data_IF_797653955168
#
_entry.id   IF_797653955168
#
_cell.length_a   1.000
_cell.length_b   1.000
_cell.length_c   1.000
_cell.angle_alpha   90.00
_cell.angle_beta   90.00
_cell.angle_gamma   90.00
#
_symmetry.space_group_name_H-M   'P 1'
#
loop_
_entity.id
_entity.type
_entity.pdbx_description
1 polymer ?
#
# COMPACT_ATOMS: atom_id res chain seq x y z
N UNK A 1 -27.00 25.36 -23.97
CA UNK A 1 -25.73 23.75 -24.27
C UNK A 1 -24.54 24.25 -23.47
N UNK A 2 -23.67 25.13 -22.54
CA UNK A 2 -22.95 24.75 -22.22
C UNK A 2 -23.32 24.30 -20.22
N UNK A 3 -24.48 24.78 -19.91
CA UNK A 3 -24.77 24.17 -19.22
C UNK A 3 -25.71 22.78 -18.69
N UNK A 4 -25.61 22.37 -20.21
CA UNK A 4 -25.98 21.11 -19.98
C UNK A 4 -24.88 20.17 -19.78
N UNK A 5 -23.51 20.50 -20.82
CA UNK A 5 -22.63 19.63 -20.45
C UNK A 5 -21.26 19.82 -19.11
N UNK A 6 -21.47 21.30 -18.38
CA UNK A 6 -21.12 21.36 -17.20
C UNK A 6 -22.18 20.03 -16.15
N UNK A 7 -23.34 20.10 -15.80
CA UNK A 7 -23.97 19.11 -15.21
C UNK A 7 -23.80 17.72 -15.70
N UNK A 8 -23.70 17.62 -17.00
CA UNK A 8 -22.70 16.08 -17.16
C UNK A 8 -22.16 15.76 -16.83
N UNK A 9 -20.51 16.78 -17.07
CA UNK A 9 -19.62 16.57 -16.50
C UNK A 9 -19.12 15.95 -15.09
N UNK A 10 -20.22 17.16 -14.31
CA UNK A 10 -20.20 16.87 -12.94
C UNK A 10 -20.45 15.92 -12.40
N UNK A 11 -22.10 15.39 -12.80
CA UNK A 11 -22.55 14.32 -12.59
C UNK A 11 -21.51 12.74 -13.10
N UNK A 12 -20.45 12.54 -14.22
CA UNK A 12 -19.78 11.88 -14.73
C UNK A 12 -18.41 11.65 -13.28
N UNK A 13 -18.14 12.90 -13.33
CA UNK A 13 -17.19 13.17 -12.52
C UNK A 13 -17.67 12.58 -10.75
N UNK A 14 -18.48 12.89 -10.12
CA UNK A 14 -19.20 12.71 -8.95
C UNK A 14 -19.48 11.06 -9.17
N UNK A 15 -20.23 10.01 -10.15
CA UNK A 15 -20.47 8.91 -9.69
C UNK A 15 -18.97 8.18 -10.23
N UNK A 16 -17.55 8.79 -10.51
CA UNK A 16 -16.24 8.31 -10.21
C UNK A 16 -15.99 8.06 -8.99
N UNK A 17 -15.88 9.24 -8.24
CA UNK A 17 -15.79 9.46 -6.99
C UNK A 17 -16.82 7.94 -5.87
N UNK A 18 -18.01 8.13 -6.78
CA UNK A 18 -18.83 7.22 -5.50
C UNK A 18 -18.44 5.58 -5.93
N UNK A 19 -18.08 5.51 -7.12
CA UNK A 19 -17.32 3.97 -7.42
C UNK A 19 -15.70 3.98 -6.79
N UNK A 20 -15.03 4.96 -6.65
CA UNK A 20 -13.45 4.80 -6.06
C UNK A 20 -13.78 4.98 -4.47
N UNK A 21 -14.72 5.69 -4.23
CA UNK A 21 -15.20 5.51 -2.31
C UNK A 21 -16.01 4.47 -1.95
N UNK A 22 -16.92 3.98 -2.88
CA UNK A 22 -16.66 1.86 -3.02
C UNK A 22 -16.23 1.35 -2.92
N UNK A 23 -14.86 1.17 -3.73
CA UNK A 23 -13.76 0.57 -3.79
C UNK A 23 -12.81 1.13 -2.41
N UNK A 24 -12.74 1.85 -2.12
CA UNK A 24 -11.97 2.07 -0.43
C UNK A 24 -12.31 1.37 0.12
N UNK A 25 -13.95 1.40 0.88
CA UNK A 25 -15.23 0.82 2.03
C UNK A 25 -14.46 -1.20 1.48
N UNK A 26 -14.85 -1.40 0.53
CA UNK A 26 -14.16 -2.91 -0.11
C UNK A 26 -13.31 -3.26 0.52
N UNK A 27 -11.73 -2.66 0.16
CA UNK A 27 -10.72 -2.38 0.34
C UNK A 27 -10.51 -2.56 1.87
N UNK A 28 -11.22 -1.39 2.39
CA UNK A 28 -11.06 -1.41 3.73
C UNK A 28 -11.82 -2.26 4.87
N UNK A 29 -12.99 -2.50 4.34
CA UNK A 29 -13.49 -4.14 5.12
C UNK A 29 -12.93 -5.19 4.55
N UNK A 30 -12.41 -5.29 3.72
CA UNK A 30 -11.62 -6.57 3.31
C UNK A 30 -10.30 -6.39 4.42
N UNK A 31 -9.78 -5.94 4.37
CA UNK A 31 -8.08 -5.37 5.21
C UNK A 31 -9.02 -5.53 6.79
N UNK A 32 -10.01 -5.19 7.19
CA UNK A 32 -10.61 -5.03 8.62
C UNK A 32 -11.16 -6.36 8.94
N UNK A 33 -11.63 -7.30 8.37
CA UNK A 33 -12.20 -8.45 8.88
C UNK A 33 -10.79 -9.75 8.26
N UNK A 34 -9.71 -9.41 7.46
CA UNK A 34 -8.50 -10.30 7.05
C UNK A 34 -7.36 -9.61 7.84
N UNK A 35 -7.63 -8.86 8.77
CA UNK A 35 -6.29 -8.14 8.98
C UNK A 35 -5.18 -8.85 9.34
N UNK A 36 -5.70 -10.34 10.15
CA UNK A 36 -4.34 -11.43 10.40
C UNK A 36 -3.97 -11.63 8.72
N UNK A 37 -4.38 -11.51 7.92
CA UNK A 37 -4.15 -12.42 6.52
C UNK A 37 -3.07 -11.52 5.02
N UNK A 38 -3.53 -10.20 5.84
CA UNK A 38 -2.40 -9.23 4.00
C UNK A 38 -1.30 -9.66 4.25
N UNK A 39 -1.34 -10.46 3.44
CA UNK A 39 0.14 -10.84 2.72
C UNK A 39 1.45 -9.67 2.09
N UNK A 40 0.68 -8.76 1.75
CA UNK A 40 1.79 -7.84 1.23
C UNK A 40 1.93 -6.26 1.93
N UNK A 41 1.13 -6.17 2.72
CA UNK A 41 1.13 -5.02 4.06
C UNK A 41 2.56 -5.39 5.17
N UNK A 42 2.79 -6.53 4.85
CA UNK A 42 3.66 -7.30 6.27
C UNK A 42 5.07 -6.74 5.83
N UNK A 43 5.67 -6.95 4.52
CA UNK A 43 6.26 -6.30 4.40
C UNK A 43 6.43 -4.64 4.51
N UNK A 44 5.88 -3.83 5.04
CA UNK A 44 6.63 -2.63 5.54
C UNK A 44 6.72 -2.93 6.89
N UNK A 45 6.23 -4.03 7.56
CA UNK A 45 5.96 -3.53 9.48
C UNK A 45 6.84 -4.70 9.79
N UNK A 46 7.71 -4.16 10.46
CA UNK A 46 8.69 -4.73 11.43
C UNK A 46 8.14 -5.02 12.94
N UNK A 47 8.64 -5.89 13.47
CA UNK A 47 8.25 -7.37 14.49
C UNK A 47 8.11 -6.72 15.89
N UNK A 48 7.47 -5.71 16.04
CA UNK A 48 6.94 -5.01 17.86
C UNK A 48 5.76 -4.34 17.65
N UNK A 49 5.43 -3.76 16.39
CA UNK A 49 4.34 -2.88 16.08
C UNK A 49 2.87 -3.78 15.84
N UNK A 50 2.47 -4.27 16.91
CA UNK A 50 1.34 -5.28 17.30
C UNK A 50 0.29 -4.77 15.64
N UNK A 51 -0.69 -5.91 15.67
CA UNK A 51 -1.42 -6.04 14.81
C UNK A 51 -2.40 -4.66 14.48
N UNK A 52 -2.07 -3.91 15.48
CA UNK A 52 -3.01 -2.22 15.24
C UNK A 52 -2.65 -1.62 13.70
N UNK A 53 -1.92 -1.58 13.25
CA UNK A 53 -1.71 -1.09 12.28
C UNK A 53 -2.46 -1.36 11.14
N UNK A 54 -2.54 -2.15 10.54
CA UNK A 54 -3.97 -3.17 9.77
C UNK A 54 -4.92 -2.48 9.96
N UNK A 55 -5.72 -2.61 11.58
CA UNK A 55 -6.60 -1.85 11.62
C UNK A 55 -6.70 -0.45 11.29
N UNK A 56 -5.62 0.03 11.71
CA UNK A 56 -5.43 2.10 11.42
C UNK A 56 -5.26 1.73 9.72
N UNK A 57 -4.77 1.57 8.66
CA UNK A 57 -5.03 1.31 7.40
C UNK A 57 -6.56 1.02 7.03
N UNK A 58 -7.05 0.29 7.89
CA UNK A 58 -8.59 -0.33 7.36
C UNK A 58 -9.44 0.93 7.99
N UNK A 59 -9.24 1.69 9.31
CA UNK A 59 -10.05 2.67 9.52
C UNK A 59 -9.90 3.54 8.89
N UNK A 60 -8.68 4.24 8.22
CA UNK A 60 -8.59 5.50 7.47
C UNK A 60 -9.40 4.79 5.93
N UNK A 61 -9.53 3.92 5.37
CA UNK A 61 -9.59 3.28 4.02
C UNK A 61 -11.42 3.53 4.49
N UNK A 62 -11.70 2.90 5.54
CA UNK A 62 -13.45 3.31 5.70
C UNK A 62 -14.07 4.40 5.69
N UNK A 63 -12.78 5.38 6.58
CA UNK A 63 -13.55 6.42 7.03
C UNK A 63 -13.68 7.59 5.64
N UNK A 64 -12.31 7.51 4.92
CA UNK A 64 -12.13 8.21 3.55
C UNK A 64 -12.90 8.01 2.80
N UNK A 65 -13.66 6.20 2.47
CA UNK A 65 -14.18 5.58 1.31
C UNK A 65 -15.84 5.78 1.55
N UNK A 66 -16.03 6.53 2.96
CA UNK A 66 -17.37 7.00 3.42
C UNK A 66 -17.35 7.93 3.32
N UNK A 67 -16.65 9.09 3.77
CA UNK A 67 -16.52 10.34 3.47
C UNK A 67 -16.79 10.90 1.70
N UNK A 68 -15.97 10.18 0.98
CA UNK A 68 -16.21 10.46 -0.40
C UNK A 68 -17.79 9.84 -1.00
N UNK A 69 -17.96 8.92 -0.15
CA UNK A 69 -19.40 8.58 -0.58
C UNK A 69 -20.51 9.63 -0.76
N UNK A 70 -20.42 10.15 0.95
CA UNK A 70 -21.53 11.30 0.80
C UNK A 70 -21.14 12.64 0.25
N UNK A 71 -19.45 12.58 -0.06
CA UNK A 71 -19.60 14.35 -0.52
C UNK A 71 -20.22 13.73 -2.34
N UNK A 72 -19.99 12.61 -2.56
CA UNK A 72 -20.83 12.07 -4.29
C UNK A 72 -22.61 12.71 -4.16
N UNK A 73 -22.93 11.75 -2.98
CA UNK A 73 -24.40 12.21 -3.02
C UNK A 73 -24.37 13.55 -2.81
N UNK A 74 -24.23 14.35 -2.40
CA UNK A 74 -24.38 15.66 -2.31
C UNK A 74 -23.89 16.50 -3.15
N UNK A 75 -22.94 15.86 -4.08
CA UNK A 75 -22.38 16.77 -5.43
C UNK A 75 -23.91 15.65 -6.24
N UNK A 76 -23.87 14.87 -6.89
CA UNK A 76 -25.40 14.02 -7.51
C UNK A 76 -26.14 14.79 -7.09
N UNK A 77 -26.82 15.32 -5.95
CA UNK A 77 -28.05 15.72 -5.17
C UNK A 77 -28.01 17.04 -5.94
N UNK A 78 -26.91 17.87 -5.27
CA UNK A 78 -26.94 19.33 -5.83
C UNK A 78 -27.19 19.59 -6.99
N UNK A 79 -26.87 18.64 -8.13
CA UNK A 79 -26.52 18.94 -9.71
C UNK A 79 -27.92 18.19 -10.03
N UNK A 80 -28.50 17.66 -10.17
CA UNK A 80 -30.22 16.98 -10.03
C UNK A 80 -30.93 17.86 -9.57
N UNK A 81 -30.97 18.73 -8.21
CA UNK A 81 -31.76 19.03 -7.51
C UNK A 81 -31.94 20.66 -8.22
N UNK A 82 -30.56 21.05 -8.78
CA UNK A 82 -29.87 22.80 -8.98
C UNK A 82 -29.78 23.43 -7.15
N UNK A 83 -29.60 22.67 -6.17
CA UNK A 83 -29.68 23.60 -5.45
C UNK A 83 -28.26 24.02 -4.71
N UNK A 84 -28.07 25.03 -5.19
CA UNK A 84 -26.85 25.74 -4.81
C UNK A 84 -26.51 25.51 -3.45
N UNK A 85 -27.07 26.06 -2.47
CA UNK A 85 -26.82 25.22 -1.24
C UNK A 85 -26.44 23.87 -0.87
N UNK A 86 -26.69 22.89 -1.69
CA UNK A 86 -25.94 21.45 -1.64
C UNK A 86 -24.66 21.68 -2.27
N UNK A 87 -24.79 22.38 -3.83
CA UNK A 87 -23.76 22.43 -4.44
C UNK A 87 -22.40 23.05 -3.50
N UNK A 88 -22.61 24.29 -3.09
CA UNK A 88 -22.06 25.10 -1.77
C UNK A 88 -21.36 24.83 -0.89
N UNK A 89 -22.34 23.18 -0.71
CA UNK A 89 -21.48 22.36 0.51
C UNK A 89 -20.79 21.61 0.43
N UNK A 90 -21.15 21.08 -0.88
CA UNK A 90 -20.06 19.67 -1.48
C UNK A 90 -18.57 20.69 -2.26
N UNK A 91 -18.70 21.74 -2.92
CA UNK A 91 -17.37 22.71 -2.82
C UNK A 91 -16.56 22.53 -1.79
N UNK A 92 -17.38 23.22 -0.96
CA UNK A 92 -16.61 23.56 0.56
C UNK A 92 -15.97 22.03 1.07
N UNK A 93 -17.10 20.75 1.16
CA UNK A 93 -16.20 20.08 1.34
C UNK A 93 -14.78 19.48 0.87
N UNK A 94 -14.53 19.82 -0.85
CA UNK A 94 -13.66 19.41 -1.18
C UNK A 94 -12.55 20.40 -0.96
N UNK A 95 -12.96 21.66 -0.78
CA UNK A 95 -12.09 22.37 -0.57
C UNK A 95 -10.97 22.07 0.95
N UNK A 96 -12.05 21.54 2.05
CA UNK A 96 -11.12 21.08 3.02
C UNK A 96 -10.55 19.88 2.77
N UNK A 97 -10.91 19.13 2.01
CA UNK A 97 -10.30 18.05 1.83
C UNK A 97 -8.84 18.04 1.13
N UNK A 98 -9.01 19.16 -0.36
CA UNK A 98 -7.57 19.68 -0.61
C UNK A 98 -6.78 20.54 0.18
N UNK A 99 -7.09 21.13 0.93
CA UNK A 99 -6.21 21.80 2.20
C UNK A 99 -5.52 21.10 3.12
N UNK A 100 -6.64 19.66 3.54
CA UNK A 100 -5.77 18.50 4.31
C UNK A 100 -4.85 17.71 3.15
N UNK A 101 -5.05 17.09 2.09
CA UNK A 101 -4.20 16.83 1.33
C UNK A 101 -2.91 17.60 1.28
N UNK A 102 -2.92 18.25 0.53
CA UNK A 102 -1.90 19.33 0.66
C UNK A 102 -0.86 19.58 1.75
N UNK A 103 -1.92 19.40 2.71
CA UNK A 103 -1.08 19.86 4.14
C UNK A 103 -0.11 18.60 4.39
N UNK A 104 -0.90 17.69 4.15
CA UNK A 104 -0.39 16.05 4.36
C UNK A 104 1.29 15.69 2.99
N UNK A 105 0.67 16.12 1.76
CA UNK A 105 2.18 16.08 1.27
C UNK A 105 2.94 16.89 1.41
N UNK A 106 2.85 18.19 1.87
CA UNK A 106 4.06 18.85 2.24
C UNK A 106 5.04 17.95 3.36
N UNK A 107 3.97 17.60 4.79
CA UNK A 107 4.73 16.81 5.83
C UNK A 107 5.09 15.75 4.98
N UNK A 108 5.28 14.88 4.12
CA UNK A 108 5.41 13.94 3.53
C UNK A 108 6.87 13.80 3.24
N UNK A 109 6.62 15.17 2.33
CA UNK A 109 7.76 15.27 1.53
C UNK A 109 8.93 16.18 2.48
N UNK A 110 8.96 16.73 3.59
CA UNK A 110 9.92 17.34 4.37
C UNK A 110 10.27 15.80 5.33
N UNK A 111 9.39 15.37 5.51
CA UNK A 111 10.18 14.27 6.46
C UNK A 111 10.47 12.88 5.50
N UNK A 112 10.77 13.00 4.05
CA UNK A 112 10.63 12.12 3.42
C UNK A 112 12.38 10.77 3.93
N UNK A 113 12.66 11.43 3.63
CA UNK A 113 14.21 11.26 4.07
C UNK A 113 14.33 10.29 5.73
N UNK A 114 13.85 10.39 6.61
CA UNK A 114 13.76 10.44 7.90
C UNK A 114 12.99 8.59 8.01
N UNK A 115 11.61 8.86 6.93
CA UNK A 115 11.17 7.67 7.04
C UNK A 115 11.62 6.59 6.01
N UNK A 116 11.98 7.01 5.04
CA UNK A 116 13.04 6.26 4.10
C UNK A 116 13.85 5.77 5.04
N UNK A 117 14.95 6.12 6.17
CA UNK A 117 15.75 5.65 6.60
C UNK A 117 15.29 4.97 8.24
N UNK A 118 14.26 5.27 7.97
CA UNK A 118 13.03 4.36 9.46
C UNK A 118 12.84 2.77 8.80
N UNK A 119 12.12 2.74 7.29
CA UNK A 119 11.54 1.96 6.14
C UNK A 119 13.14 1.06 6.26
N UNK A 120 14.34 1.90 5.51
CA UNK A 120 15.02 0.34 5.32
C UNK A 120 15.51 0.04 6.64
N UNK A 121 16.04 0.18 7.99
CA UNK A 121 16.36 -0.36 9.18
C UNK A 121 15.20 -1.37 9.10
N UNK A 122 14.52 -1.31 9.00
CA UNK A 122 12.81 -2.03 9.57
C UNK A 122 12.98 -3.22 8.47
N UNK A 123 12.95 -3.30 7.06
CA UNK A 123 13.17 -4.11 5.96
C UNK A 123 14.15 -4.85 6.22
N UNK A 124 15.35 -4.12 6.70
CA UNK A 124 17.00 -4.62 7.02
C UNK A 124 16.70 -6.01 8.19
N UNK A 125 16.35 -5.06 9.18
CA UNK A 125 15.88 -5.94 10.61
C UNK A 125 14.65 -7.10 9.78
N UNK A 126 14.04 -6.66 9.28
CA UNK A 126 13.02 -8.25 9.24
C UNK A 126 13.47 -9.14 8.21
N UNK A 127 14.33 -8.47 6.77
CA UNK A 127 14.69 -10.00 5.98
C UNK A 127 16.14 -10.35 7.08
N UNK A 128 16.49 -10.11 8.09
CA UNK A 128 17.93 -10.59 8.58
C UNK A 128 17.23 -12.11 9.95
N UNK A 129 15.75 -11.01 10.25
CA UNK A 129 15.20 -12.22 11.64
C UNK A 129 14.10 -13.02 10.97
N UNK A 130 13.23 -13.02 9.94
CA UNK A 130 12.48 -13.56 9.29
C UNK A 130 12.07 -13.83 7.97
N UNK A 131 12.97 -13.72 7.01
CA UNK A 131 12.97 -14.04 5.93
C UNK A 131 13.49 -15.55 5.68
N UNK A 132 12.37 -16.56 5.07
CA UNK A 132 12.75 -18.40 4.84
C UNK A 132 12.83 -18.73 6.22
N UNK A 133 12.03 -18.11 7.28
CA UNK A 133 12.09 -18.77 8.61
C UNK A 133 10.65 -19.39 8.38
N UNK A 134 10.76 -20.79 8.29
CA UNK A 134 9.47 -21.41 8.28
C UNK A 134 8.73 -22.49 9.61
N UNK A 135 9.27 -21.29 10.82
CA UNK A 135 8.17 -21.74 12.06
C UNK A 135 6.81 -21.52 10.94
N UNK A 136 6.05 -22.19 11.98
CA UNK A 136 4.91 -22.44 12.26
C UNK A 136 3.60 -21.10 12.47
N UNK A 137 4.45 -19.61 12.00
CA UNK A 137 3.98 -18.03 11.97
C UNK A 137 3.49 -17.94 10.25
N UNK A 138 2.22 -18.13 9.88
CA UNK A 138 1.84 -17.82 8.75
C UNK A 138 2.33 -16.11 8.32
N UNK A 139 2.77 -15.48 9.36
CA UNK A 139 3.54 -14.11 9.31
C UNK A 139 4.62 -14.14 8.63
N UNK A 140 5.53 -14.98 8.61
CA UNK A 140 7.28 -15.05 8.35
C UNK A 140 6.78 -15.52 7.04
N UNK A 141 6.15 -16.26 6.74
CA UNK A 141 6.22 -16.68 4.63
C UNK A 141 5.61 -15.58 4.17
N UNK A 142 4.33 -14.99 4.85
CA UNK A 142 4.20 -13.79 3.95
C UNK A 142 4.82 -12.61 3.66
N UNK A 143 6.01 -12.46 4.30
CA UNK A 143 7.06 -11.44 4.46
C UNK A 143 8.06 -12.36 3.23
N UNK A 144 8.17 -13.37 3.14
CA UNK A 144 9.19 -13.69 2.78
C UNK A 144 8.84 -13.81 1.24
N UNK A 145 7.45 -13.56 0.68
CA UNK A 145 7.17 -14.04 -0.30
C UNK A 145 7.06 -12.45 -1.02
N UNK A 146 6.35 -11.44 0.23
CA UNK A 146 6.18 -10.37 -0.69
C UNK A 146 8.20 -9.77 -0.96
N UNK A 147 8.75 -9.87 -0.48
CA UNK A 147 10.62 -9.89 -0.50
C UNK A 147 10.81 -10.43 -2.02
N UNK A 148 9.94 -11.41 -2.48
CA UNK A 148 10.75 -12.35 -3.52
C UNK A 148 10.16 -11.82 -4.54
N UNK A 149 9.07 -11.38 -4.24
CA UNK A 149 8.00 -10.67 -5.12
C UNK A 149 8.41 -9.29 -6.06
N UNK A 150 8.70 -8.58 -4.88
CA UNK A 150 9.57 -7.39 -4.92
C UNK A 150 10.95 -7.46 -6.05
N UNK A 151 11.62 -8.84 -5.23
CA UNK A 151 12.90 -8.99 -5.63
C UNK A 151 12.73 -8.75 -7.28
N UNK A 152 11.45 -9.83 -7.73
CA UNK A 152 11.39 -10.39 -9.12
C UNK A 152 10.98 -8.80 -9.88
N UNK A 153 10.06 -8.49 -9.47
CA UNK A 153 9.20 -7.08 -10.01
C UNK A 153 9.98 -6.43 -10.30
N UNK A 154 10.69 -5.63 -9.38
CA UNK A 154 11.81 -4.56 -9.55
C UNK A 154 12.91 -5.19 -9.53
N UNK A 155 13.09 -5.73 -10.06
CA UNK A 155 15.05 -6.65 -10.38
C UNK A 155 15.80 -6.14 -9.69
N UNK A 156 15.87 -6.17 -8.55
CA UNK A 156 16.83 -5.68 -6.92
C UNK A 156 16.63 -7.09 -6.11
N UNK A 157 17.75 -6.69 -5.97
CA UNK A 157 18.66 -8.36 -4.69
C UNK A 157 18.98 -7.19 -2.88
N UNK A 158 17.90 -7.72 -2.51
CA UNK A 158 18.41 -7.13 -0.90
C UNK A 158 17.57 -5.86 -0.63
N UNK A 159 17.71 -5.66 0.41
CA UNK A 159 17.46 -4.79 0.84
C UNK A 159 18.13 -2.77 0.49
N UNK A 160 19.38 -3.33 0.44
CA UNK A 160 20.16 -1.91 -0.17
C UNK A 160 21.30 -2.75 -0.67
N UNK A 161 21.46 -4.30 -0.61
CA UNK A 161 22.46 -4.71 -1.23
C UNK A 161 22.16 -6.41 -1.14
N UNK A 162 22.48 -7.28 -1.98
CA UNK A 162 22.45 -8.70 -1.98
C UNK A 162 22.99 -9.19 -0.88
N UNK A 163 24.17 -8.50 -0.54
CA UNK A 163 25.19 -8.59 1.24
C UNK A 163 24.14 -8.71 2.11
N UNK A 164 23.21 -8.03 2.01
CA UNK A 164 21.89 -8.36 3.51
C UNK A 164 21.35 -9.46 3.61
N UNK A 165 21.58 -10.43 2.88
CA UNK A 165 21.40 -11.71 3.20
C UNK A 165 22.30 -12.31 3.84
N UNK A 166 23.84 -12.14 4.02
CA UNK A 166 25.18 -12.58 4.85
C UNK A 166 24.84 -12.62 6.17
N UNK A 167 24.20 -11.64 6.10
CA UNK A 167 23.58 -11.38 8.04
C UNK A 167 22.20 -12.02 8.76
N UNK A 168 21.39 -12.70 7.44
CA UNK A 168 20.19 -13.54 7.74
C UNK A 168 19.99 -14.69 8.33
N UNK A 169 19.29 -15.00 9.17
CA UNK A 169 18.60 -16.34 9.58
C UNK A 169 19.23 -17.87 8.45
N UNK A 170 18.07 -17.10 7.79
CA UNK A 170 18.55 -18.02 6.46
C UNK A 170 19.37 -18.59 5.49
N UNK A 171 20.28 -17.33 5.81
CA UNK A 171 21.66 -17.88 5.20
C UNK A 171 22.42 -18.96 6.02
N UNK A 172 22.53 -18.76 7.12
CA UNK A 172 23.02 -19.26 8.42
C UNK A 172 22.87 -20.68 8.64
N UNK A 173 20.92 -20.98 8.57
CA UNK A 173 20.64 -21.93 9.18
C UNK A 173 21.04 -23.18 7.60
N UNK A 174 21.44 -24.11 8.11
CA UNK A 174 21.91 -25.03 7.34
C UNK A 174 20.54 -25.77 6.30
N UNK A 175 19.08 -25.86 6.83
CA UNK A 175 18.59 -26.86 6.60
C UNK A 175 17.35 -26.01 5.88
N UNK A 176 17.40 -24.40 5.45
CA UNK A 176 16.74 -23.68 5.25
C UNK A 176 16.72 -23.08 3.40
N UNK A 177 18.48 -22.80 3.77
CA UNK A 177 19.56 -22.58 2.51
C UNK A 177 19.23 -23.80 1.79
N UNK A 178 18.64 -24.19 0.69
CA UNK A 178 18.42 -25.36 -0.31
C UNK A 178 19.82 -25.67 -0.81
N UNK A 179 20.67 -25.09 -0.86
CA UNK A 179 21.97 -24.61 -1.92
C UNK A 179 22.88 -24.20 -1.51
N UNK A 180 23.28 -23.68 -0.07
CA UNK A 180 23.98 -22.79 0.27
C UNK A 180 24.46 -21.29 -0.45
N UNK A 181 23.40 -21.13 -0.98
CA UNK A 181 23.27 -19.83 -2.13
C UNK A 181 23.34 -18.13 -1.17
N UNK A 182 24.68 -17.68 -1.53
CA UNK A 182 24.64 -16.06 -1.26
C UNK A 182 23.15 -15.54 -0.92
N UNK A 183 22.07 -15.61 -2.06
CA UNK A 183 21.07 -15.21 -2.42
C UNK A 183 19.76 -15.98 -2.55
N UNK A 184 18.38 -15.76 -2.42
CA UNK A 184 17.41 -16.62 -3.21
C UNK A 184 17.38 -16.21 -4.36
N UNK A 185 16.29 -17.23 -4.90
CA UNK A 185 16.77 -17.47 -6.77
C UNK A 185 15.72 -16.57 -7.52
N UNK A 186 15.16 -15.59 -6.77
CA UNK A 186 13.96 -14.13 -7.39
C UNK A 186 15.25 -13.35 -7.36
N UNK A 187 16.22 -13.33 -6.58
CA UNK A 187 17.82 -12.45 -7.22
C UNK A 187 18.27 -12.78 -8.13
N UNK A 188 18.37 -14.11 -8.68
CA UNK A 188 18.71 -14.33 -10.03
C UNK A 188 18.33 -14.22 -11.26
N UNK A 189 19.24 -13.30 -12.09
CA UNK A 189 19.26 -12.76 -13.31
C UNK A 189 19.37 -14.29 -14.15
N UNK A 190 18.31 -15.05 -14.70
CA UNK A 190 18.04 -16.33 -15.37
C UNK A 190 18.86 -15.73 -16.82
N UNK A 191 19.91 -16.11 -17.05
CA UNK A 191 20.10 -15.79 -18.33
C UNK A 191 19.24 -16.41 -19.27
N UNK A 192 18.43 -15.84 -20.28
CA UNK A 192 17.42 -16.71 -21.29
C UNK A 192 19.43 -17.67 -21.98
N UNK A 193 18.98 -18.94 -22.40
CA UNK A 193 19.87 -19.51 -23.09
C UNK A 193 20.10 -19.32 -24.62
N UNK A 194 19.63 -18.32 -24.72
CA UNK A 194 19.62 -17.66 -26.39
C UNK A 194 20.49 -16.94 -26.94
N UNK A 195 21.48 -16.23 -25.70
CA UNK A 195 23.08 -15.43 -26.50
C UNK A 195 24.44 -15.75 -26.33
N UNK A 196 24.17 -16.66 -26.80
CA UNK A 196 26.10 -16.85 -27.26
C UNK A 196 25.88 -16.98 -28.76
N UNK A 197 26.31 -15.98 -29.17
CA UNK A 197 26.94 -16.04 -30.82
C UNK A 197 28.02 -14.72 -30.75
#
# INVERSE_FOLDING_TARGET
>A
MAVGCAKSILISFNLILWLAGGTLIVLGTWIFVDSSKIHLFHFVTSDDLNTDFGYYLAYILLSLGGFVLISGIFGCCGAVRENRCLLAIYFTLLFILTCIELSVSIVTYIYKDHFLLGLEDRLTSGLIKHYGYKNSNEKYLSFSEAVDFAQYKFKCCGIKSDNDYIKSNWRNESNISVEKRNVPLTCCITQDPGEHE
#
